data_IF_742404807547
#
_entry.id   IF_742404807547
#
_cell.length_a   1.000
_cell.length_b   1.000
_cell.length_c   1.000
_cell.angle_alpha   90.00
_cell.angle_beta   90.00
_cell.angle_gamma   90.00
#
_symmetry.space_group_name_H-M   'P 1'
#
loop_
_entity.id
_entity.type
_entity.pdbx_description
1 polymer ?
#
# COMPACT_ATOMS: atom_id res chain seq x y z
N UNK A 1 20.14 -44.24 41.35
CA UNK A 1 21.02 -44.77 42.78
C UNK A 1 20.96 -43.01 43.65
N UNK A 2 20.58 -43.61 44.75
CA UNK A 2 20.45 -42.60 46.12
C UNK A 2 21.32 -41.10 45.82
N UNK A 3 19.73 -39.96 46.21
CA UNK A 3 19.58 -40.02 47.64
C UNK A 3 21.03 -38.91 48.62
N UNK A 4 20.92 -37.99 49.19
CA UNK A 4 21.44 -37.62 49.97
C UNK A 4 21.94 -36.15 50.47
N UNK A 5 20.91 -35.06 50.61
CA UNK A 5 21.12 -33.95 50.95
C UNK A 5 20.11 -33.42 51.74
N UNK A 6 19.43 -33.51 52.64
CA UNK A 6 18.47 -33.08 53.45
C UNK A 6 18.39 -32.67 54.34
N UNK A 7 18.36 -31.45 55.18
CA UNK A 7 17.93 -31.20 56.24
C UNK A 7 19.36 -30.04 56.91
N UNK A 8 19.58 -28.48 56.88
CA UNK A 8 19.11 -27.67 58.35
C UNK A 8 19.57 -26.33 57.44
N UNK A 9 18.51 -25.63 57.64
CA UNK A 9 17.71 -25.15 58.80
C UNK A 9 17.17 -23.60 58.37
N UNK A 10 15.96 -23.61 59.01
CA UNK A 10 15.02 -22.25 58.89
C UNK A 10 16.19 -21.06 59.17
N UNK A 11 16.23 -19.99 58.47
CA UNK A 11 15.44 -18.39 58.75
C UNK A 11 15.62 -17.58 57.56
N UNK A 12 14.83 -17.83 56.88
CA UNK A 12 14.27 -16.32 55.88
C UNK A 12 12.72 -15.98 56.28
N UNK A 13 12.24 -15.62 56.77
CA UNK A 13 10.28 -15.15 57.26
C UNK A 13 9.93 -14.46 55.88
N UNK A 14 9.70 -15.92 55.10
CA UNK A 14 8.98 -15.51 53.56
C UNK A 14 7.59 -16.29 54.30
N UNK A 15 6.90 -15.02 54.62
CA UNK A 15 5.41 -15.86 54.51
C UNK A 15 4.62 -16.48 53.11
N UNK A 16 4.20 -17.85 52.93
CA UNK A 16 3.81 -18.10 51.97
C UNK A 16 2.15 -17.48 51.85
N UNK A 17 1.59 -16.64 50.81
CA UNK A 17 0.32 -15.93 50.78
C UNK A 17 -0.45 -16.68 51.04
N UNK A 18 -1.45 -16.55 51.96
CA UNK A 18 -2.78 -17.57 51.56
C UNK A 18 -3.77 -17.29 50.55
N UNK A 19 -4.08 -18.56 49.74
CA UNK A 19 -4.84 -18.75 48.93
C UNK A 19 -5.76 -17.74 49.20
N UNK A 20 -6.61 -17.03 48.98
CA UNK A 20 -7.71 -16.52 49.04
C UNK A 20 -8.84 -17.29 48.98
N UNK A 21 -9.69 -17.86 49.54
CA UNK A 21 -10.72 -18.68 48.94
C UNK A 21 -11.43 -18.76 47.80
N UNK A 22 -11.32 -19.35 46.43
CA UNK A 22 -12.39 -19.13 45.44
C UNK A 22 -13.88 -19.03 45.92
N UNK A 23 -14.20 -17.94 45.42
CA UNK A 23 -16.21 -17.59 45.74
C UNK A 23 -16.65 -19.27 45.46
N UNK A 24 -17.26 -19.57 46.36
CA UNK A 24 -18.50 -20.82 46.14
C UNK A 24 -19.79 -20.07 45.16
N UNK A 25 -20.03 -19.95 44.15
CA UNK A 25 -21.31 -19.75 43.55
C UNK A 25 -22.14 -20.49 43.81
N UNK A 26 -23.06 -20.39 44.26
CA UNK A 26 -24.87 -21.12 44.58
C UNK A 26 -25.38 -21.29 43.19
N UNK A 27 -25.30 -20.18 42.70
CA UNK A 27 -26.17 -19.97 41.82
C UNK A 27 -25.63 -19.52 40.49
N UNK A 28 -26.33 -19.62 39.10
CA UNK A 28 -25.41 -19.65 37.73
C UNK A 28 -25.66 -18.03 37.46
N UNK A 29 -26.50 -16.97 37.99
CA UNK A 29 -26.47 -16.24 37.97
C UNK A 29 -25.36 -15.07 38.72
N UNK A 30 -25.23 -15.61 39.86
CA UNK A 30 -23.14 -15.43 40.36
C UNK A 30 -21.90 -15.48 39.45
N UNK A 31 -22.26 -16.49 38.66
CA UNK A 31 -20.93 -16.58 37.24
C UNK A 31 -20.45 -15.57 36.79
N UNK A 32 -19.70 -14.67 37.24
CA UNK A 32 -19.30 -14.20 35.79
C UNK A 32 -19.08 -13.90 34.52
N UNK A 33 -18.48 -15.30 34.06
CA UNK A 33 -18.56 -15.90 32.62
C UNK A 33 -19.97 -15.90 31.80
N UNK A 34 -21.24 -16.27 32.70
CA UNK A 34 -22.21 -16.58 32.03
C UNK A 34 -23.22 -15.33 31.40
N UNK A 35 -22.88 -15.03 30.47
CA UNK A 35 -23.61 -13.81 29.87
C UNK A 35 -25.39 -13.41 30.21
N UNK A 36 -25.65 -12.28 30.23
CA UNK A 36 -26.91 -12.12 31.25
C UNK A 36 -28.27 -12.86 30.30
N UNK A 37 -27.99 -13.02 28.89
CA UNK A 37 -29.12 -13.53 27.92
C UNK A 37 -29.25 -14.96 28.14
N UNK A 38 -28.25 -15.97 28.55
CA UNK A 38 -28.03 -17.10 28.77
C UNK A 38 -28.66 -17.40 30.69
N UNK A 39 -28.08 -16.71 30.58
CA UNK A 39 -28.72 -16.72 32.49
C UNK A 39 -30.34 -17.05 32.13
N UNK A 40 -30.61 -15.46 31.60
CA UNK A 40 -32.06 -15.28 31.51
C UNK A 40 -32.94 -16.68 30.64
N UNK A 41 -32.24 -17.06 29.72
CA UNK A 41 -32.98 -18.41 29.02
C UNK A 41 -33.20 -19.28 29.75
N UNK A 42 -31.77 -19.78 30.37
CA UNK A 42 -31.97 -20.81 31.51
C UNK A 42 -32.75 -20.64 32.38
N UNK A 43 -33.29 -19.92 33.05
CA UNK A 43 -34.31 -19.19 34.04
C UNK A 43 -35.49 -19.64 33.58
N UNK A 44 -35.84 -19.27 32.23
CA UNK A 44 -37.36 -19.80 31.59
C UNK A 44 -37.10 -21.09 31.02
N UNK A 45 -36.95 -21.97 31.22
CA UNK A 45 -36.50 -23.74 31.13
C UNK A 45 -37.48 -24.41 32.21
N UNK A 46 -38.14 -25.00 31.61
CA UNK A 46 -38.97 -25.98 32.75
C UNK A 46 -38.69 -26.95 34.16
N UNK A 47 -38.53 -27.08 35.24
CA UNK A 47 -37.67 -27.22 36.32
C UNK A 47 -36.90 -29.04 35.94
N UNK A 48 -37.80 -29.57 34.66
CA UNK A 48 -37.48 -31.23 34.92
C UNK A 48 -36.22 -30.94 33.47
N UNK A 49 -36.15 -29.40 33.05
CA UNK A 49 -34.92 -29.64 31.86
C UNK A 49 -33.59 -29.26 32.49
N UNK A 50 -34.40 -28.10 33.49
CA UNK A 50 -32.74 -27.75 34.57
C UNK A 50 -32.69 -28.28 34.75
N UNK A 51 -32.93 -29.47 35.06
CA UNK A 51 -32.13 -30.71 36.57
C UNK A 51 -31.73 -31.55 35.50
N UNK A 52 -32.22 -31.64 33.77
CA UNK A 52 -31.62 -32.58 33.29
C UNK A 52 -29.77 -32.09 32.65
N UNK A 53 -29.71 -30.88 32.55
CA UNK A 53 -28.17 -30.23 31.99
C UNK A 53 -27.60 -30.14 32.88
N UNK A 54 -26.68 -30.98 32.95
CA UNK A 54 -25.01 -31.48 33.99
C UNK A 54 -24.52 -30.62 33.02
N UNK A 55 -24.19 -28.96 33.28
CA UNK A 55 -23.50 -28.52 33.06
C UNK A 55 -21.76 -28.45 33.98
N UNK A 56 -21.05 -29.07 33.25
CA UNK A 56 -19.84 -29.56 34.24
C UNK A 56 -19.36 -27.76 34.54
N UNK A 57 -19.02 -27.78 35.76
CA UNK A 57 -18.95 -26.32 36.35
C UNK A 57 -17.30 -26.33 37.17
N UNK A 58 -16.36 -25.92 37.22
CA UNK A 58 -15.96 -24.68 36.13
C UNK A 58 -15.62 -24.88 34.44
N UNK A 59 -16.21 -24.91 33.67
CA UNK A 59 -15.77 -24.83 32.36
C UNK A 59 -14.61 -23.53 32.43
N UNK A 60 -13.42 -24.08 32.51
CA UNK A 60 -12.92 -22.93 32.35
C UNK A 60 -12.14 -23.33 31.01
N UNK A 61 -12.26 -22.38 30.22
CA UNK A 61 -11.94 -22.78 28.60
C UNK A 61 -10.75 -22.37 29.05
N UNK A 62 -9.55 -22.95 28.44
CA UNK A 62 -8.33 -23.33 28.50
C UNK A 62 -7.98 -21.35 27.72
N UNK A 63 -7.64 -20.55 29.09
CA UNK A 63 -7.36 -18.79 28.55
C UNK A 63 -6.44 -19.20 27.68
N UNK A 64 -6.73 -18.79 26.50
CA UNK A 64 -5.61 -18.44 25.37
C UNK A 64 -4.73 -17.40 26.03
N UNK A 65 -3.58 -18.65 26.55
CA UNK A 65 -2.44 -17.85 27.13
C UNK A 65 -2.29 -16.70 25.71
N UNK A 66 -1.99 -14.96 26.28
CA UNK A 66 -2.24 -14.12 25.61
C UNK A 66 -1.22 -14.25 24.81
N UNK A 67 -1.65 -14.91 23.50
CA UNK A 67 -0.08 -14.74 22.75
C UNK A 67 -0.04 -13.29 22.70
N UNK A 68 1.37 -13.05 23.62
CA UNK A 68 2.28 -11.49 23.09
C UNK A 68 1.83 -11.66 22.00
N UNK A 69 1.52 -10.42 21.09
CA UNK A 69 1.99 -10.58 19.98
C UNK A 69 2.81 -10.84 19.17
N UNK A 70 3.06 -11.73 18.40
CA UNK A 70 4.30 -11.80 17.41
C UNK A 70 4.38 -11.10 17.43
N UNK A 71 6.01 -10.46 17.96
CA UNK A 71 6.58 -9.16 17.60
C UNK A 71 6.38 -8.67 16.13
N UNK A 72 5.84 -7.87 15.49
CA UNK A 72 5.83 -7.17 14.33
C UNK A 72 6.68 -7.45 13.74
N UNK A 73 7.18 -8.44 12.97
CA UNK A 73 8.34 -8.39 11.86
C UNK A 73 8.61 -7.04 11.47
N UNK A 74 9.44 -6.59 11.85
CA UNK A 74 10.36 -5.82 11.34
C UNK A 74 10.70 -5.61 9.33
N UNK A 75 10.07 -5.28 8.65
CA UNK A 75 10.29 -5.86 7.49
C UNK A 75 11.15 -4.90 7.22
N UNK A 76 12.21 -5.25 6.71
CA UNK A 76 13.17 -4.53 6.12
C UNK A 76 12.55 -4.24 4.78
N UNK A 77 12.13 -3.05 4.72
CA UNK A 77 11.11 -2.55 3.47
C UNK A 77 12.18 -2.56 2.17
N UNK A 78 13.62 -1.62 2.55
CA UNK A 78 14.39 -1.15 1.66
C UNK A 78 15.43 -2.82 1.05
N UNK A 79 15.42 -3.77 1.90
CA UNK A 79 16.33 -4.80 1.68
C UNK A 79 15.45 -5.34 0.61
N UNK A 80 14.39 -5.63 1.46
CA UNK A 80 13.26 -6.18 -0.08
C UNK A 80 13.28 -5.39 -1.34
N UNK A 81 12.70 -4.48 -1.47
CA UNK A 81 12.86 -3.28 -2.53
C UNK A 81 14.53 -3.60 -3.15
N UNK A 82 15.53 -3.43 -2.73
CA UNK A 82 16.70 -3.51 -2.62
C UNK A 82 16.97 -5.22 -3.89
N UNK A 83 16.51 -6.25 -3.20
CA UNK A 83 16.58 -7.52 -3.85
C UNK A 83 15.32 -7.68 -4.61
N UNK A 84 14.15 -7.43 -5.25
CA UNK A 84 13.37 -7.18 -5.85
C UNK A 84 13.71 -6.71 -7.11
N UNK A 85 14.62 -5.69 -7.20
CA UNK A 85 15.09 -4.80 -8.38
C UNK A 85 16.04 -5.50 -8.54
N UNK A 86 17.54 -6.14 -8.40
CA UNK A 86 18.50 -6.88 -8.31
C UNK A 86 18.11 -7.98 -9.32
N UNK A 87 16.78 -8.78 -8.57
CA UNK A 87 16.44 -10.07 -9.43
C UNK A 87 16.36 -9.97 -11.06
N UNK A 88 15.06 -8.40 -10.54
CA UNK A 88 14.19 -8.53 -11.99
C UNK A 88 15.44 -7.95 -12.90
N UNK A 89 16.52 -6.70 -12.87
CA UNK A 89 17.43 -6.52 -13.39
C UNK A 89 18.20 -7.92 -14.12
N UNK A 90 18.93 -8.84 -13.00
CA UNK A 90 19.39 -10.09 -13.06
C UNK A 90 19.29 -10.85 -14.25
N UNK A 91 17.62 -10.57 -14.02
CA UNK A 91 17.14 -11.38 -14.95
C UNK A 91 16.52 -11.08 -16.72
N UNK A 92 16.63 -9.78 -16.52
CA UNK A 92 16.05 -9.21 -17.79
C UNK A 92 16.96 -8.24 -18.32
N UNK A 93 18.06 -7.76 -17.64
CA UNK A 93 19.35 -7.10 -18.31
C UNK A 93 18.47 -5.56 -18.22
N UNK A 94 19.41 -4.27 -18.84
CA UNK A 94 18.98 -3.46 -18.52
C UNK A 94 19.03 -2.57 -16.91
N UNK A 95 17.91 -1.91 -17.08
CA UNK A 95 17.88 -0.64 -15.50
C UNK A 95 16.67 -0.85 -15.41
N UNK A 96 16.36 -0.79 -13.24
CA UNK A 96 14.98 -0.82 -12.97
C UNK A 96 15.26 0.29 -12.04
N UNK A 97 14.09 0.60 -11.61
CA UNK A 97 13.68 1.89 -9.97
C UNK A 97 12.26 1.76 -9.95
N UNK A 98 12.30 1.22 -8.34
CA UNK A 98 11.06 1.54 -8.07
C UNK A 98 11.14 2.52 -6.79
N UNK A 99 9.62 3.11 -6.55
CA UNK A 99 10.10 3.86 -5.21
C UNK A 99 7.92 3.75 -4.88
N UNK A 100 8.46 3.41 -3.83
CA UNK A 100 7.12 2.88 -2.92
C UNK A 100 6.94 3.39 -1.40
N UNK A 101 5.87 4.16 -1.15
CA UNK A 101 5.96 4.40 0.82
C UNK A 101 6.84 5.42 0.95
N UNK A 102 7.21 5.75 0.01
CA UNK A 102 9.02 6.68 0.44
C UNK A 102 10.51 5.95 0.37
N UNK A 103 9.97 5.13 0.27
CA UNK A 103 11.76 3.74 0.13
C UNK A 103 11.87 3.70 -1.47
N UNK A 104 13.17 3.84 -1.92
CA UNK A 104 13.10 3.64 -3.01
C UNK A 104 14.59 3.02 -3.50
N UNK A 105 14.34 1.79 -4.54
CA UNK A 105 15.51 1.26 -4.88
C UNK A 105 15.55 1.11 -6.36
N UNK A 106 17.47 0.91 -6.68
CA UNK A 106 17.42 0.70 -8.17
C UNK A 106 17.92 2.57 -8.54
N UNK A 107 17.93 2.32 -9.93
CA UNK A 107 18.59 3.69 -10.47
C UNK A 107 17.66 4.66 -10.67
N UNK A 108 17.39 5.81 -9.20
CA UNK A 108 16.87 7.03 -9.58
C UNK A 108 17.55 8.17 -10.16
N UNK A 109 18.19 7.73 -11.36
CA UNK A 109 18.28 8.78 -12.33
C UNK A 109 17.15 9.93 -12.83
N UNK A 110 17.30 11.04 -12.71
CA UNK A 110 16.05 11.78 -14.25
C UNK A 110 15.68 10.68 -15.05
N UNK A 111 14.48 10.44 -15.38
CA UNK A 111 14.12 10.08 -17.22
C UNK A 111 13.15 11.02 -17.65
N UNK A 112 12.80 10.94 -19.10
CA UNK A 112 11.54 11.63 -19.13
C UNK A 112 10.50 10.76 -18.93
N UNK A 113 9.47 11.80 -18.83
CA UNK A 113 7.98 11.55 -18.00
C UNK A 113 7.38 11.19 -19.28
N UNK A 114 7.64 11.58 -20.18
CA UNK A 114 6.26 10.70 -21.28
C UNK A 114 4.60 11.28 -21.05
N UNK A 115 4.11 10.05 -21.08
CA UNK A 115 2.58 10.54 -21.06
C UNK A 115 1.92 10.35 -19.66
N UNK A 116 3.29 10.52 -18.81
CA UNK A 116 2.57 10.67 -17.40
C UNK A 116 2.69 12.12 -17.32
N UNK A 117 2.60 13.17 -17.93
CA UNK A 117 2.69 14.17 -17.81
C UNK A 117 1.21 14.62 -17.78
N UNK A 118 0.42 13.66 -18.74
CA UNK A 118 -0.47 14.07 -19.13
C UNK A 118 -1.82 13.76 -17.80
N UNK A 119 -1.72 13.58 -16.51
CA UNK A 119 -1.88 13.82 -15.33
C UNK A 119 -1.62 15.46 -15.04
N UNK A 120 -0.71 15.72 -14.53
CA UNK A 120 -0.55 17.20 -14.21
C UNK A 120 -0.99 17.71 -14.84
N UNK A 121 -1.18 18.09 -16.30
CA UNK A 121 -1.61 18.68 -17.77
C UNK A 121 -3.32 18.64 -17.39
N UNK A 122 -3.90 17.27 -17.29
CA UNK A 122 -5.55 17.42 -17.13
C UNK A 122 -6.13 17.82 -16.14
N UNK A 123 -4.72 17.90 -14.51
CA UNK A 123 -5.53 18.73 -13.61
C UNK A 123 -5.47 20.08 -13.77
N UNK A 124 -4.38 21.29 -14.37
CA UNK A 124 -4.16 22.51 -14.63
C UNK A 124 -5.86 22.65 -15.44
N UNK A 125 -5.33 21.96 -16.78
CA UNK A 125 -6.59 22.14 -17.88
C UNK A 125 -8.03 22.11 -17.31
N UNK A 126 -8.07 21.25 -16.14
CA UNK A 126 -9.40 21.50 -15.49
C UNK A 126 -9.75 22.55 -14.87
N UNK A 127 -8.53 23.05 -14.21
CA UNK A 127 -8.98 24.00 -13.29
C UNK A 127 -8.62 25.16 -13.75
N UNK A 128 -8.85 25.62 -15.18
CA UNK A 128 -9.26 26.21 -16.15
C UNK A 128 -10.54 26.35 -16.46
N UNK A 129 -10.96 25.42 -17.20
CA UNK A 129 -12.41 24.97 -17.72
C UNK A 129 -13.03 23.64 -17.61
N UNK A 130 -13.84 23.45 -17.32
CA UNK A 130 -14.47 22.19 -17.45
C UNK A 130 -15.09 21.54 -18.80
N UNK A 131 -14.63 22.85 -19.94
CA UNK A 131 -14.81 21.87 -21.06
C UNK A 131 -13.65 21.25 -21.86
N UNK A 132 -11.93 21.44 -20.60
CA UNK A 132 -11.47 20.28 -21.32
C UNK A 132 -11.55 19.10 -20.68
N UNK A 133 -12.75 18.72 -19.91
CA UNK A 133 -12.75 17.18 -19.43
C UNK A 133 -12.82 16.15 -20.45
N UNK A 134 -13.53 16.20 -21.71
CA UNK A 134 -13.06 15.38 -22.60
C UNK A 134 -11.47 14.56 -23.43
N UNK A 135 -11.12 15.95 -23.36
CA UNK A 135 -9.37 16.10 -23.56
C UNK A 135 -8.72 15.27 -22.39
N UNK A 136 -9.15 15.87 -21.27
CA UNK A 136 -8.58 15.08 -20.02
C UNK A 136 -8.74 13.32 -19.86
N UNK A 137 -10.36 13.17 -20.20
CA UNK A 137 -10.57 11.86 -20.02
C UNK A 137 -9.51 11.12 -21.05
N UNK A 138 -9.94 11.44 -22.41
CA UNK A 138 -9.00 10.60 -23.79
C UNK A 138 -7.59 10.52 -23.49
N UNK A 139 -6.80 11.74 -23.01
CA UNK A 139 -5.63 11.85 -22.55
C UNK A 139 -5.32 11.12 -21.31
N UNK A 140 -5.88 10.81 -20.61
CA UNK A 140 -5.58 10.01 -19.14
C UNK A 140 -5.68 8.40 -19.22
N UNK A 141 -7.21 7.82 -19.79
CA UNK A 141 -7.49 6.58 -20.16
C UNK A 141 -6.68 5.95 -21.36
N UNK A 142 -6.72 6.88 -22.34
CA UNK A 142 -6.06 6.25 -23.85
C UNK A 142 -5.07 6.61 -24.27
N UNK A 143 -4.29 7.41 -23.35
CA UNK A 143 -3.04 7.99 -23.30
C UNK A 143 -3.19 9.06 -24.97
N UNK A 144 -4.26 9.67 -25.11
CA UNK A 144 -4.11 10.91 -26.08
C UNK A 144 -3.16 11.48 -26.51
N UNK A 145 -2.63 11.75 -27.85
CA UNK A 145 -1.52 12.82 -27.57
C UNK A 145 -1.93 14.10 -28.55
N UNK A 146 -3.10 14.11 -29.48
CA UNK A 146 -3.37 15.06 -29.56
C UNK A 146 -4.67 15.93 -28.70
N UNK A 147 -4.86 15.24 -27.94
CA UNK A 147 -5.98 16.47 -26.54
C UNK A 147 -4.78 16.59 -25.84
N UNK A 148 -3.96 15.79 -25.07
CA UNK A 148 -2.75 16.43 -24.24
C UNK A 148 -1.92 17.54 -25.00
N UNK A 149 -1.66 17.68 -26.15
CA UNK A 149 -1.67 18.97 -27.21
C UNK A 149 -2.51 20.10 -26.80
N UNK A 150 -4.13 19.78 -26.96
CA UNK A 150 -4.65 21.13 -26.66
C UNK A 150 -4.74 21.63 -25.26
N UNK A 151 -4.38 20.67 -24.51
CA UNK A 151 -4.32 20.65 -22.79
C UNK A 151 -3.15 21.83 -22.67
N UNK A 152 -1.99 21.49 -23.10
CA UNK A 152 -0.61 21.87 -23.60
C UNK A 152 -0.53 23.39 -23.70
N UNK A 153 -1.35 23.72 -25.19
CA UNK A 153 -1.31 24.47 -25.64
C UNK A 153 -1.90 25.53 -24.78
N UNK A 154 -3.12 25.40 -23.63
CA UNK A 154 -3.63 26.23 -22.42
C UNK A 154 -2.93 26.56 -21.28
N UNK A 155 -1.96 25.43 -20.87
CA UNK A 155 -1.17 25.70 -20.20
C UNK A 155 0.10 26.08 -19.76
N UNK A 156 1.18 26.90 -18.91
CA UNK A 156 1.73 27.26 -18.79
C UNK A 156 2.74 26.40 -18.12
N UNK A 157 4.04 26.47 -18.27
CA UNK A 157 5.03 25.50 -17.42
C UNK A 157 5.08 25.61 -15.79
N UNK A 158 4.93 27.30 -15.66
CA UNK A 158 4.55 27.42 -14.39
C UNK A 158 3.28 27.27 -13.22
N UNK A 159 2.22 26.72 -13.91
CA UNK A 159 1.30 25.89 -13.56
C UNK A 159 1.30 24.68 -13.28
N UNK A 160 1.96 23.72 -14.40
CA UNK A 160 2.45 22.72 -14.59
C UNK A 160 3.25 22.50 -13.12
N UNK A 161 4.25 23.25 -13.05
CA UNK A 161 5.69 23.00 -12.16
C UNK A 161 4.69 23.14 -10.48
N UNK A 162 3.48 24.36 -10.74
CA UNK A 162 3.29 24.00 -9.44
C UNK A 162 2.26 23.60 -8.89
N UNK A 163 1.67 22.70 -9.86
CA UNK A 163 0.90 21.35 -9.63
C UNK A 163 2.11 20.21 -9.17
N UNK A 164 2.78 20.09 -9.59
CA UNK A 164 3.90 19.00 -9.60
C UNK A 164 4.74 19.14 -8.18
N UNK A 165 5.01 20.25 -7.41
CA UNK A 165 5.21 20.98 -6.53
C UNK A 165 3.99 20.63 -4.94
N UNK A 166 2.72 21.27 -5.62
CA UNK A 166 1.83 20.92 -4.76
C UNK A 166 1.43 19.29 -3.92
N UNK A 167 1.97 18.90 -5.25
CA UNK A 167 1.57 17.37 -4.36
C UNK A 167 3.12 16.89 -3.79
N UNK A 168 3.97 17.40 -3.85
CA UNK A 168 5.09 17.35 -3.12
C UNK A 168 6.58 16.81 -3.90
N UNK A 169 6.58 16.79 -5.44
CA UNK A 169 7.54 16.25 -6.05
C UNK A 169 8.54 17.59 -5.78
N UNK A 170 9.53 17.49 -6.41
CA UNK A 170 11.01 18.04 -6.26
C UNK A 170 11.48 18.17 -7.30
N UNK A 171 11.32 17.94 -8.56
CA UNK A 171 11.72 18.15 -9.85
C UNK A 171 11.88 19.14 -10.32
N UNK A 172 13.32 19.22 -10.48
CA UNK A 172 13.32 20.49 -11.81
C UNK A 172 13.70 21.16 -12.79
N UNK A 173 13.67 20.12 -13.52
CA UNK A 173 13.12 20.62 -15.28
C UNK A 173 12.39 20.72 -15.28
N UNK A 174 12.21 22.44 -15.94
CA UNK A 174 10.60 23.15 -16.37
C UNK A 174 9.85 22.06 -16.49
N UNK A 175 8.90 21.98 -16.02
CA UNK A 175 7.44 21.43 -17.07
C UNK A 175 7.34 21.80 -18.71
N UNK A 176 8.72 20.94 -19.42
CA UNK A 176 8.67 21.42 -20.73
C UNK A 176 7.54 21.19 -21.78
N UNK A 177 7.25 21.87 -22.73
CA UNK A 177 6.53 21.34 -23.89
C UNK A 177 6.87 20.03 -24.26
N UNK A 178 5.58 19.35 -24.67
CA UNK A 178 6.09 17.69 -25.72
C UNK A 178 6.57 16.32 -24.70
N UNK A 179 6.08 16.98 -23.09
CA UNK A 179 6.45 15.68 -22.11
C UNK A 179 7.80 15.35 -21.75
N UNK A 180 9.01 16.11 -22.11
CA UNK A 180 10.13 15.57 -22.46
C UNK A 180 10.81 16.16 -20.97
N UNK A 181 10.00 16.44 -19.75
CA UNK A 181 10.09 16.70 -18.63
C UNK A 181 10.87 15.52 -17.62
N UNK A 182 12.41 15.69 -17.55
CA UNK A 182 13.00 15.06 -17.02
C UNK A 182 12.72 14.86 -15.07
N UNK A 183 12.12 13.59 -14.99
CA UNK A 183 11.16 13.21 -13.71
C UNK A 183 12.20 12.15 -13.02
N UNK A 184 12.32 12.04 -11.80
CA UNK A 184 12.66 10.71 -10.93
C UNK A 184 12.17 9.72 -10.48
N UNK A 185 12.24 8.48 -10.02
CA UNK A 185 11.29 7.82 -9.85
C UNK A 185 10.53 7.95 -8.82
N UNK A 186 11.30 8.27 -8.04
CA UNK A 186 11.30 8.83 -6.36
C UNK A 186 10.02 10.12 -6.58
N UNK A 187 10.70 11.23 -7.30
CA UNK A 187 9.78 12.35 -7.38
C UNK A 187 8.12 12.08 -8.00
N UNK A 188 8.00 10.98 -8.93
CA UNK A 188 7.08 10.54 -9.08
C UNK A 188 6.22 9.86 -8.38
N UNK A 189 6.72 9.12 -7.22
CA UNK A 189 6.35 8.68 -6.61
C UNK A 189 5.57 9.32 -5.05
N UNK A 190 6.22 10.32 -5.04
CA UNK A 190 5.95 12.00 -4.21
C UNK A 190 5.05 12.30 -4.78
N UNK A 191 4.91 13.13 -5.86
CA UNK A 191 3.73 13.30 -6.53
C UNK A 191 2.22 12.43 -6.39
N UNK A 192 2.46 11.28 -6.61
CA UNK A 192 1.31 9.90 -6.70
C UNK A 192 0.85 10.33 -5.30
N UNK A 193 1.43 10.57 -4.13
CA UNK A 193 1.63 10.52 -2.47
C UNK A 193 0.75 11.66 -1.77
N UNK A 194 0.92 12.76 -3.27
CA UNK A 194 0.47 13.87 -2.78
C UNK A 194 -0.81 14.22 -3.74
N UNK A 195 -1.23 13.42 -4.47
CA UNK A 195 -2.02 13.62 -5.62
C UNK A 195 -3.52 14.43 -4.86
N UNK A 196 -3.65 13.59 -4.11
CA UNK A 196 -5.20 14.02 -3.30
C UNK A 196 -5.23 15.11 -2.73
N UNK A 197 -3.76 16.01 -2.26
CA UNK A 197 -3.46 16.93 -1.63
C UNK A 197 -4.05 18.03 -2.68
N UNK A 198 -3.58 18.17 -4.10
CA UNK A 198 -4.06 18.92 -4.71
C UNK A 198 -5.47 19.15 -5.44
N UNK A 199 -5.92 20.92 -5.04
CA UNK A 199 -7.30 20.92 -5.42
C UNK A 199 -7.63 20.37 -7.21
N UNK A 200 -9.17 20.12 -7.07
CA UNK A 200 -9.25 19.58 -8.55
C UNK A 200 -8.52 17.86 -9.60
N UNK A 201 -8.04 17.51 -8.00
CA UNK A 201 -7.60 15.99 -8.52
C UNK A 201 -8.30 15.29 -9.18
N UNK A 202 -9.67 15.23 -8.41
CA UNK A 202 -10.92 14.27 -8.21
C UNK A 202 -11.11 13.12 -9.77
N UNK A 203 -11.48 14.28 -10.60
CA UNK A 203 -11.81 13.87 -12.04
C UNK A 203 -10.28 13.12 -12.54
N UNK A 204 -9.74 13.50 -12.13
CA UNK A 204 -8.33 13.30 -13.13
C UNK A 204 -7.48 11.53 -12.30
N UNK A 205 -8.21 11.35 -10.82
CA UNK A 205 -7.83 10.48 -10.20
C UNK A 205 -8.78 9.53 -10.50
N UNK A 206 -9.56 9.57 -10.81
CA UNK A 206 -10.49 9.07 -11.34
C UNK A 206 -10.78 8.25 -13.16
N UNK A 207 -10.15 8.90 -13.82
CA UNK A 207 -9.94 8.34 -15.10
C UNK A 207 -8.47 7.97 -14.73
N UNK A 208 -7.39 7.55 -14.45
CA UNK A 208 -6.22 7.02 -13.47
C UNK A 208 -6.86 5.62 -13.36
N UNK A 209 -8.24 5.64 -12.81
CA UNK A 209 -8.54 4.25 -12.71
C UNK A 209 -9.34 3.60 -13.32
N UNK A 210 -9.68 4.06 -14.86
CA UNK A 210 -10.34 3.89 -16.09
C UNK A 210 -9.44 3.67 -17.54
N UNK A 211 -7.82 3.56 -16.98
CA UNK A 211 -6.81 3.09 -18.09
C UNK A 211 -7.87 1.92 -18.80
N UNK A 212 -7.41 1.96 -20.33
CA UNK A 212 -7.68 0.85 -21.15
C UNK A 212 -7.00 0.17 -21.07
N UNK A 213 -7.68 -1.55 -21.07
CA UNK A 213 -6.68 -2.81 -20.45
C UNK A 213 -5.65 -3.14 -21.44
N UNK A 214 -5.61 -2.77 -22.63
CA UNK A 214 -4.06 -2.68 -23.81
C UNK A 214 -3.17 -2.45 -23.16
N UNK A 215 -2.98 -0.88 -22.12
CA UNK A 215 -2.61 -0.04 -21.60
C UNK A 215 -2.26 -1.06 -20.11
N UNK A 216 -2.60 -1.93 -19.41
CA UNK A 216 -2.49 -2.77 -18.00
C UNK A 216 -1.41 -3.82 -18.17
N UNK A 217 -0.23 -3.07 -18.27
CA UNK A 217 1.09 -3.55 -17.64
C UNK A 217 1.83 -2.82 -16.63
N UNK A 218 2.27 -3.05 -16.16
CA UNK A 218 3.14 -3.15 -14.57
C UNK A 218 2.09 -2.88 -14.12
N UNK A 219 2.21 -1.85 -13.01
CA UNK A 219 0.75 -1.49 -12.31
C UNK A 219 -0.67 -1.85 -12.50
N UNK A 220 -0.94 -1.65 -13.63
CA UNK A 220 -2.16 -2.09 -14.12
C UNK A 220 -2.81 -3.46 -13.98
N UNK A 221 -1.41 -4.30 -13.76
CA UNK A 221 -2.25 -5.96 -13.27
C UNK A 221 -2.37 -6.01 -12.08
N UNK A 222 -2.41 -4.80 -10.86
CA UNK A 222 -2.46 -4.80 -9.62
C UNK A 222 -4.23 -4.15 -10.07
N UNK A 223 -5.26 -5.23 -9.29
CA UNK A 223 -6.83 -4.70 -8.98
C UNK A 223 -6.93 -3.52 -8.27
N UNK A 224 -7.54 -2.98 -8.79
CA UNK A 224 -7.95 -1.11 -7.98
C UNK A 224 -7.08 -0.22 -8.02
N UNK A 225 -5.59 -0.49 -8.60
CA UNK A 225 -4.71 0.27 -9.25
C UNK A 225 -5.49 1.78 -9.77
N UNK A 226 -5.23 2.83 -9.56
CA UNK A 226 -4.99 3.75 -10.35
C UNK A 226 -3.51 4.82 -10.77
N UNK A 227 -3.47 4.41 -12.15
CA UNK A 227 -1.99 5.00 -12.34
C UNK A 227 -2.04 5.29 -13.56
N UNK A 228 -0.70 6.07 -14.22
CA UNK A 228 -0.59 6.55 -15.43
C UNK A 228 0.72 6.10 -15.79
N UNK A 229 0.96 5.40 -17.02
CA UNK A 229 1.69 5.18 -17.89
C UNK A 229 2.45 6.10 -18.93
N UNK A 230 3.81 5.47 -19.24
CA UNK A 230 4.82 6.59 -20.28
C UNK A 230 5.93 5.77 -20.71
N UNK A 231 6.21 5.53 -21.50
CA UNK A 231 7.49 5.14 -22.49
C UNK A 231 7.78 6.12 -23.77
N UNK A 232 9.14 5.44 -24.17
CA UNK A 232 9.60 6.06 -25.55
C UNK A 232 10.74 5.04 -26.18
N UNK A 233 11.17 4.77 -26.85
CA UNK A 233 12.30 4.50 -27.71
C UNK A 233 13.67 5.53 -26.88
N UNK A 234 14.15 4.77 -26.42
CA UNK A 234 15.41 6.06 -25.48
C UNK A 234 16.41 5.37 -25.20
N UNK A 235 17.74 6.09 -25.37
CA UNK A 235 19.34 5.19 -25.11
C UNK A 235 19.60 4.56 -25.72
N UNK A 236 19.06 3.61 -26.93
CA UNK A 236 19.45 2.68 -27.60
C UNK A 236 18.65 1.68 -27.62
N UNK A 237 17.54 1.48 -26.40
CA UNK A 237 16.79 0.77 -26.10
C UNK A 237 14.93 1.43 -25.80
N UNK A 238 14.16 0.54 -25.01
CA UNK A 238 13.02 0.95 -24.60
C UNK A 238 12.62 1.64 -23.17
N UNK A 239 12.18 2.85 -23.05
CA UNK A 239 11.94 3.15 -21.35
C UNK A 239 10.67 3.29 -20.95
N UNK A 240 10.33 2.21 -20.36
CA UNK A 240 8.33 2.71 -19.42
C UNK A 240 8.73 3.01 -18.40
N UNK A 241 7.69 3.79 -18.21
CA UNK A 241 7.30 3.74 -16.36
C UNK A 241 5.85 3.99 -15.84
N UNK A 242 5.82 4.48 -14.70
CA UNK A 242 4.32 4.43 -14.37
C UNK A 242 4.43 4.99 -12.94
N UNK A 243 3.48 5.87 -12.58
CA UNK A 243 2.87 6.34 -11.33
C UNK A 243 1.83 6.11 -10.60
N UNK A 244 1.30 5.99 -9.44
CA UNK A 244 -0.37 6.07 -9.46
C UNK A 244 -0.17 5.46 -7.84
N UNK A 245 -1.39 4.89 -7.84
CA UNK A 245 -1.91 4.78 -5.82
C UNK A 245 -2.39 3.12 -6.40
N UNK A 246 -1.80 2.19 -5.71
CA UNK A 246 -2.21 1.03 -5.64
C UNK A 246 -2.87 0.80 -4.29
N UNK A 247 -4.06 0.04 -4.24
CA UNK A 247 -4.47 -0.17 -2.43
C UNK A 247 -4.16 -0.95 -1.90
N UNK A 248 -3.58 -1.24 -0.62
CA UNK A 248 -3.23 -1.52 0.52
C UNK A 248 -4.18 -1.71 1.62
N UNK A 249 -3.72 -2.86 2.46
CA UNK A 249 -4.31 -3.03 3.54
C UNK A 249 -4.90 -1.91 4.54
N UNK A 250 -3.49 -0.86 4.76
CA UNK A 250 -3.68 0.19 5.66
C UNK A 250 -4.49 1.32 4.93
N UNK A 251 -4.80 1.82 3.78
CA UNK A 251 -5.02 2.43 2.32
C UNK A 251 -4.39 3.07 1.01
N UNK A 252 -4.86 3.16 0.40
CA UNK A 252 -3.61 2.90 -0.74
C UNK A 252 -2.05 3.57 -0.14
N UNK A 253 -1.35 3.03 -1.38
CA UNK A 253 0.13 3.42 -0.94
C UNK A 253 0.85 4.04 -2.92
N UNK A 254 1.20 5.13 -2.19
CA UNK A 254 1.82 5.72 -3.59
C UNK A 254 2.92 4.57 -4.26
N UNK A 255 3.26 4.92 -5.70
CA UNK A 255 4.08 4.04 -6.07
C UNK A 255 4.55 4.51 -7.76
N UNK A 256 5.78 4.21 -7.99
CA UNK A 256 6.55 4.80 -8.91
C UNK A 256 7.35 3.54 -9.80
N UNK A 257 7.04 2.96 -10.90
CA UNK A 257 8.02 2.46 -11.70
C UNK A 257 8.84 2.34 -12.40
N UNK A 258 9.51 2.14 -12.87
CA UNK A 258 10.66 2.71 -14.39
C UNK A 258 11.55 1.03 -14.18
N UNK A 259 12.02 1.30 -15.45
CA UNK A 259 12.56 0.18 -16.69
C UNK A 259 13.07 0.60 -18.37
N UNK A 260 14.15 0.69 -17.81
CA UNK A 260 14.72 0.41 -19.40
C UNK A 260 15.41 -1.16 -19.73
N UNK A 261 14.88 -1.45 -20.82
CA UNK A 261 15.34 -2.57 -21.59
C UNK A 261 16.01 -2.76 -22.99
N UNK A 262 17.00 -2.91 -23.11
CA UNK A 262 17.64 -3.16 -24.42
C UNK A 262 16.87 -4.01 -25.37
N UNK A 263 16.32 -5.33 -24.60
CA UNK A 263 15.65 -6.06 -25.77
C UNK A 263 13.84 -5.40 -25.88
N UNK A 264 13.57 -3.61 -26.32
CA UNK A 264 12.82 -3.07 -26.42
C UNK A 264 11.21 -3.44 -25.64
N UNK A 265 10.18 -2.93 -26.23
CA UNK A 265 9.45 -2.42 -25.37
C UNK A 265 8.69 -4.26 -24.40
N UNK A 266 8.75 -5.01 -25.09
CA UNK A 266 8.20 -6.68 -24.02
C UNK A 266 9.24 -6.74 -23.05
N UNK A 267 10.72 -6.65 -23.17
CA UNK A 267 11.78 -6.24 -22.10
C UNK A 267 11.39 -5.39 -21.25
N UNK A 268 11.29 -4.22 -21.43
CA UNK A 268 10.77 -3.30 -20.63
C UNK A 268 9.42 -3.30 -19.61
N UNK A 269 8.20 -3.96 -20.43
CA UNK A 269 6.73 -4.07 -19.76
C UNK A 269 7.19 -5.60 -19.14
N UNK A 270 7.51 -6.66 -19.45
CA UNK A 270 8.26 -7.48 -18.48
C UNK A 270 8.85 -7.27 -17.15
N UNK A 271 9.74 -6.52 -17.38
CA UNK A 271 10.25 -5.82 -15.85
C UNK A 271 9.51 -5.16 -15.23
N UNK A 272 8.77 -3.83 -15.75
CA UNK A 272 7.68 -3.36 -14.99
C UNK A 272 6.29 -4.50 -14.33
N UNK A 273 5.82 -5.32 -14.89
CA UNK A 273 5.23 -6.12 -14.51
C UNK A 273 5.37 -7.07 -13.43
N UNK A 274 6.77 -7.75 -13.20
CA UNK A 274 7.81 -8.30 -12.46
C UNK A 274 7.89 -7.13 -10.85
N UNK A 275 8.36 -6.29 -11.09
CA UNK A 275 8.11 -5.00 -10.29
C UNK A 275 6.85 -4.71 -9.50
N UNK A 276 5.80 -4.55 -10.14
CA UNK A 276 4.35 -4.60 -9.64
C UNK A 276 4.10 -5.96 -9.09
N UNK A 277 3.85 -6.75 -9.43
CA UNK A 277 3.70 -8.33 -8.96
C UNK A 277 4.57 -7.99 -7.90
N UNK A 278 6.03 -8.09 -7.33
CA UNK A 278 6.62 -8.22 -6.14
C UNK A 278 5.84 -7.01 -4.96
N UNK A 279 5.79 -5.75 -5.59
CA UNK A 279 5.67 -4.17 -4.38
C UNK A 279 4.21 -4.56 -4.34
N UNK A 280 3.16 -5.39 -5.00
CA UNK A 280 1.93 -5.54 -4.76
C UNK A 280 1.78 -6.52 -3.41
N UNK A 281 3.18 -7.59 -3.45
CA UNK A 281 3.14 -8.92 -2.34
C UNK A 281 3.30 -8.06 -0.90
N UNK A 282 4.37 -7.03 -1.17
CA UNK A 282 4.95 -6.28 0.05
C UNK A 282 4.35 -5.14 0.36
N UNK A 283 2.87 -4.45 -0.30
CA UNK A 283 2.15 -3.33 0.04
C UNK A 283 1.81 -2.88 1.04
N UNK A 284 1.34 -3.74 2.00
CA UNK A 284 1.13 -4.01 3.21
C UNK A 284 2.04 -3.51 4.38
N UNK A 285 3.48 -3.21 3.83
CA UNK A 285 4.43 -2.88 5.00
C UNK A 285 5.02 -1.62 4.62
N UNK A 286 4.43 -0.61 3.74
CA UNK A 286 4.69 0.37 3.07
C UNK A 286 3.58 1.77 3.59
N UNK A 287 4.51 2.69 3.45
CA UNK A 287 3.50 3.91 4.37
C UNK A 287 2.58 4.47 3.25
N UNK A 288 0.96 4.90 3.76
CA UNK A 288 0.52 5.06 2.81
C UNK A 288 0.36 6.15 1.93
N UNK A 289 -0.33 6.71 1.30
CA UNK A 289 -0.37 8.08 0.30
C UNK A 289 -0.88 9.31 1.38
N UNK A 290 -0.37 10.14 1.31
CA UNK A 290 -0.51 11.30 2.66
C UNK A 290 -1.39 12.06 2.37
N UNK A 291 -1.98 12.52 1.22
CA UNK A 291 -3.38 12.39 0.96
C UNK A 291 -4.05 11.27 -0.04
#
# INVERSE_FOLDING_TARGET
>A
MSSKLAALALAAGLSLPTIPALPTYTAIDQIPVVGPAIVQTYKQLPPQLQRAIHLPLPLTAPQKAAQKPAPKRVVDTQAELNRLVREVVGRHGGRATVSVGGVTAGDNRPEPAFSTMKVPVSIAALRKSQANYRDAEIAVTRSDNPAAHRMFAQVSGAELDGIIHQAGSRTTTPAGYQMGTMWTTSDQAAFASGLRCVPGHEPVLDMMGRIVDYQHWGLGRIPGARFKGGWNYYQGGHLARQFGLIPGPNGDVAVAITAHSPKGHEGSFAMLNELADGVAAMRGDFRTARC
#
